data_IF_210841587258
#
_entry.id   IF_210841587258
#
_cell.length_a   1.000
_cell.length_b   1.000
_cell.length_c   1.000
_cell.angle_alpha   90.00
_cell.angle_beta   90.00
_cell.angle_gamma   90.00
#
_symmetry.space_group_name_H-M   'P 1'
#
loop_
_entity.id
_entity.type
_entity.pdbx_description
1 polymer ?
#
# COMPACT_ATOMS: atom_id res chain seq x y z
N UNK A 1 -19.46 6.80 -5.89
CA UNK A 1 -17.85 5.74 -5.63
C UNK A 1 -16.41 6.67 -6.26
N UNK A 2 -16.76 5.81 -7.42
CA UNK A 2 -15.46 6.68 -8.14
C UNK A 2 -15.10 8.31 -7.78
N UNK A 3 -16.13 9.03 -8.16
CA UNK A 3 -15.43 10.56 -8.02
C UNK A 3 -14.72 10.97 -6.69
N UNK A 4 -15.63 9.85 -5.55
CA UNK A 4 -15.07 10.22 -4.07
C UNK A 4 -13.77 9.49 -3.85
N UNK A 5 -13.34 8.20 -4.03
CA UNK A 5 -12.50 7.29 -4.02
C UNK A 5 -11.25 8.52 -5.12
N UNK A 6 -11.18 8.75 -6.31
CA UNK A 6 -10.23 10.19 -6.64
C UNK A 6 -10.56 11.17 -6.22
N UNK A 7 -11.20 11.83 -5.40
CA UNK A 7 -10.46 12.92 -4.59
C UNK A 7 -9.94 12.17 -3.53
N UNK A 8 -10.34 11.38 -2.81
CA UNK A 8 -9.73 10.75 -1.01
C UNK A 8 -8.27 10.06 -2.14
N UNK A 9 -7.98 9.86 -3.11
CA UNK A 9 -6.80 9.41 -3.31
C UNK A 9 -5.90 10.52 -3.35
N UNK A 10 -6.06 11.84 -4.19
CA UNK A 10 -5.07 12.76 -4.84
C UNK A 10 -5.29 13.75 -3.39
N UNK A 11 -6.07 13.56 -2.53
CA UNK A 11 -5.95 14.14 -1.19
C UNK A 11 -4.60 13.44 -0.34
N UNK A 12 -4.79 11.68 -0.07
CA UNK A 12 -3.52 11.18 0.21
C UNK A 12 -2.21 11.47 -0.77
N UNK A 13 -2.22 11.43 -1.82
CA UNK A 13 -1.38 12.13 -2.60
C UNK A 13 -0.83 13.45 -2.37
N UNK A 14 -1.32 14.28 -2.18
CA UNK A 14 -0.88 15.72 -1.84
C UNK A 14 0.00 15.73 -0.04
N UNK A 15 -0.72 14.87 0.68
CA UNK A 15 -0.26 14.79 2.04
C UNK A 15 1.14 13.71 1.86
N UNK A 16 1.00 12.80 1.25
CA UNK A 16 2.15 12.06 1.14
C UNK A 16 3.24 12.60 0.49
N UNK A 17 3.32 13.56 -0.26
CA UNK A 17 4.19 13.98 -1.31
C UNK A 17 4.44 15.80 -0.32
N UNK A 18 4.10 15.59 0.53
CA UNK A 18 4.15 17.25 1.48
C UNK A 18 5.47 17.50 1.60
N UNK A 19 6.40 16.60 2.42
CA UNK A 19 7.90 16.19 2.51
C UNK A 19 8.37 16.68 1.22
N UNK A 20 8.37 15.63 0.43
CA UNK A 20 9.16 15.24 -0.94
C UNK A 20 9.40 16.24 -1.99
N UNK A 21 8.49 16.84 -1.88
CA UNK A 21 8.31 18.25 -3.08
C UNK A 21 9.03 19.28 -2.45
N UNK A 22 9.18 19.73 -0.96
CA UNK A 22 9.74 20.46 -0.61
C UNK A 22 11.16 20.38 -0.28
N UNK A 23 12.16 22.12 -0.66
CA UNK A 23 13.69 21.95 -0.78
C UNK A 23 13.68 21.70 0.34
N UNK A 24 12.98 22.50 1.53
CA UNK A 24 12.84 23.14 3.28
C UNK A 24 11.98 22.19 3.89
N UNK A 25 12.72 21.37 4.94
CA UNK A 25 11.54 20.28 5.22
C UNK A 25 10.49 21.18 6.40
N UNK A 26 10.59 22.89 6.58
CA UNK A 26 9.59 23.59 7.18
C UNK A 26 8.91 23.92 5.97
N UNK A 27 8.57 23.74 5.11
CA UNK A 27 7.66 24.22 3.92
C UNK A 27 6.83 22.90 3.83
N UNK A 28 7.38 22.01 3.92
CA UNK A 28 6.32 20.61 3.82
C UNK A 28 6.15 20.62 4.95
N UNK A 29 6.25 20.50 6.12
CA UNK A 29 5.68 20.38 7.48
C UNK A 29 4.46 21.42 7.33
N UNK A 30 4.59 22.98 7.11
CA UNK A 30 3.26 24.09 6.80
C UNK A 30 2.30 23.41 5.93
N UNK A 31 2.76 22.84 5.04
CA UNK A 31 1.81 21.82 3.99
C UNK A 31 0.67 20.98 4.92
N UNK A 32 1.25 20.27 5.57
CA UNK A 32 0.87 19.78 6.69
C UNK A 32 -0.07 19.86 7.45
N UNK A 33 0.59 21.13 7.96
CA UNK A 33 -0.67 21.87 9.33
C UNK A 33 -1.78 22.68 8.32
N UNK A 34 -1.75 22.93 7.29
CA UNK A 34 -2.65 23.77 6.41
C UNK A 34 -3.83 22.47 5.93
N UNK A 35 -2.82 21.32 5.54
CA UNK A 35 -4.38 20.47 5.30
C UNK A 35 -4.95 19.78 6.42
N UNK A 36 -4.60 19.60 8.05
CA UNK A 36 -5.08 19.71 9.15
C UNK A 36 -6.37 20.55 8.97
N UNK A 37 -5.64 21.90 9.16
CA UNK A 37 -6.52 23.41 9.14
C UNK A 37 -7.83 22.67 7.87
N UNK A 38 -7.27 22.62 6.71
CA UNK A 38 -8.24 22.80 5.73
C UNK A 38 -9.31 21.69 5.59
N UNK A 39 -9.02 20.55 6.36
CA UNK A 39 -10.35 19.41 6.88
C UNK A 39 -10.71 20.29 7.66
N UNK A 40 -10.34 20.78 8.63
CA UNK A 40 -11.27 21.42 9.79
C UNK A 40 -12.50 22.66 8.86
N UNK A 41 -11.64 23.33 8.20
CA UNK A 41 -12.48 24.40 7.57
C UNK A 41 -13.12 23.24 6.22
N UNK A 42 -13.10 22.47 5.51
CA UNK A 42 -14.03 21.80 4.64
C UNK A 42 -15.28 21.17 5.49
N UNK A 43 -15.21 20.71 6.59
CA UNK A 43 -15.77 20.59 7.69
C UNK A 43 -17.21 21.59 8.04
N UNK A 44 -16.07 23.11 8.21
CA UNK A 44 -17.26 23.76 8.76
C UNK A 44 -18.12 24.65 7.64
N UNK A 45 -18.22 24.18 6.17
CA UNK A 45 -18.52 24.20 5.28
C UNK A 45 -17.83 25.63 4.68
N UNK A 46 -16.74 26.03 4.88
CA UNK A 46 -15.89 27.01 4.53
C UNK A 46 -15.32 26.92 3.12
N UNK A 47 -15.38 27.85 1.91
CA UNK A 47 -14.71 27.54 1.05
C UNK A 47 -13.10 27.63 0.61
N UNK A 48 -12.49 26.65 -0.12
CA UNK A 48 -11.07 26.90 0.28
C UNK A 48 -10.93 26.53 -1.51
N UNK A 49 -9.51 27.83 -1.82
CA UNK A 49 -9.60 27.92 -3.46
C UNK A 49 -8.07 27.17 -3.37
N UNK A 50 -8.79 25.37 -3.41
CA UNK A 50 -7.38 23.98 -3.75
C UNK A 50 -8.62 23.66 -4.47
N UNK A 51 -8.39 22.94 -5.09
CA UNK A 51 -8.69 21.81 -6.21
C UNK A 51 -8.89 20.74 -5.89
N UNK A 52 -8.05 20.03 -5.23
CA UNK A 52 -8.07 18.29 -4.15
C UNK A 52 -9.35 19.08 -2.73
N UNK A 53 -9.18 20.22 -2.23
CA UNK A 53 -9.40 20.54 -1.09
C UNK A 53 -11.30 20.74 -1.40
N UNK A 54 -11.71 21.27 -2.48
CA UNK A 54 -12.85 21.46 -3.32
C UNK A 54 -13.08 19.97 -3.53
N UNK A 55 -12.71 18.95 -4.34
CA UNK A 55 -13.37 17.71 -4.65
C UNK A 55 -13.10 17.12 -3.34
N UNK A 56 -12.68 17.50 -2.51
CA UNK A 56 -12.79 16.57 -1.42
C UNK A 56 -13.84 17.07 -0.18
N UNK A 57 -14.05 18.27 -0.46
CA UNK A 57 -15.38 19.37 0.23
C UNK A 57 -16.98 18.85 -0.39
N UNK A 58 -16.90 18.49 -2.08
CA UNK A 58 -18.10 18.15 -2.28
C UNK A 58 -18.65 16.30 -1.87
N UNK A 59 -17.25 15.70 -1.72
CA UNK A 59 -17.36 14.40 -1.39
C UNK A 59 -17.87 14.11 0.12
N UNK A 60 -17.18 15.59 0.85
CA UNK A 60 -17.68 15.15 2.52
C UNK A 60 -18.92 15.80 2.31
N UNK A 61 -19.75 17.04 1.42
CA UNK A 61 -21.02 17.32 1.51
C UNK A 61 -22.02 16.31 0.55
N UNK A 62 -21.41 15.26 -0.36
CA UNK A 62 -22.54 14.36 -0.90
C UNK A 62 -22.76 12.87 0.38
N UNK A 63 -21.63 12.75 1.28
CA UNK A 63 -20.96 11.16 1.51
C UNK A 63 -20.96 11.62 2.85
N UNK A 64 -21.63 10.63 4.21
CA UNK A 64 -21.21 10.68 5.82
C UNK A 64 -19.47 10.13 5.95
N UNK A 65 -18.37 11.14 5.17
CA UNK A 65 -17.56 10.64 5.66
C UNK A 65 -16.60 11.02 7.29
N UNK A 66 -16.19 10.22 7.96
CA UNK A 66 -15.84 10.71 9.19
C UNK A 66 -14.28 11.41 9.27
N UNK A 67 -14.61 12.94 9.75
CA UNK A 67 -13.65 13.43 9.70
C UNK A 67 -12.53 13.24 10.65
N UNK A 68 -12.35 12.36 11.63
CA UNK A 68 -11.28 11.63 12.60
C UNK A 68 -9.93 10.87 11.60
N UNK A 69 -10.68 10.03 10.47
CA UNK A 69 -9.86 9.78 9.64
C UNK A 69 -9.00 10.72 8.69
N UNK A 70 -9.58 11.65 8.08
CA UNK A 70 -8.82 12.03 7.46
C UNK A 70 -7.82 12.95 8.32
N UNK A 71 -8.09 13.57 9.42
CA UNK A 71 -6.87 14.29 10.59
C UNK A 71 -6.00 13.17 11.37
N UNK A 72 -6.49 11.98 11.49
CA UNK A 72 -5.61 11.02 11.66
C UNK A 72 -4.43 11.01 10.92
N UNK A 73 -4.62 10.52 9.27
CA UNK A 73 -4.00 10.32 8.19
C UNK A 73 -2.92 11.77 8.21
N UNK A 74 -3.26 12.86 8.53
CA UNK A 74 -2.59 14.23 8.21
C UNK A 74 -1.55 13.87 9.54
N UNK A 75 -2.11 13.66 10.74
CA UNK A 75 -1.40 13.77 12.23
C UNK A 75 -0.23 12.75 12.07
N UNK A 76 -0.46 11.64 11.43
CA UNK A 76 0.47 10.56 11.30
C UNK A 76 1.99 11.02 10.94
N UNK A 77 1.62 11.91 9.65
CA UNK A 77 2.87 12.40 8.50
C UNK A 77 3.04 13.77 9.33
N UNK A 78 2.75 14.39 10.19
CA UNK A 78 3.07 15.38 10.77
C UNK A 78 3.87 14.71 11.88
N UNK A 79 3.83 14.07 12.49
CA UNK A 79 4.49 13.15 13.67
C UNK A 79 5.75 12.48 12.79
N UNK A 80 5.31 12.12 11.69
CA UNK A 80 6.49 11.34 10.75
C UNK A 80 7.30 12.53 10.31
N UNK A 81 6.93 13.74 10.04
CA UNK A 81 7.88 14.73 9.54
C UNK A 81 8.92 15.63 10.52
N UNK A 82 7.97 15.87 11.75
CA UNK A 82 8.51 16.01 13.21
C UNK A 82 10.07 15.40 13.65
N UNK A 83 9.72 13.87 13.56
CA UNK A 83 10.84 13.09 13.80
C UNK A 83 12.44 13.29 13.67
N UNK A 84 13.25 13.48 14.43
CA UNK A 84 14.54 13.74 14.37
C UNK A 84 15.05 12.36 13.76
N UNK A 85 16.55 12.47 12.99
CA UNK A 85 17.36 11.32 12.48
C UNK A 85 17.54 9.98 13.27
N UNK A 86 17.60 10.64 14.68
CA UNK A 86 17.45 9.59 15.96
C UNK A 86 16.52 8.56 16.23
N UNK A 87 15.00 9.68 15.81
CA UNK A 87 14.01 8.99 16.08
C UNK A 87 13.50 7.83 15.40
N UNK A 88 14.05 6.92 15.34
CA UNK A 88 14.07 5.45 14.43
C UNK A 88 12.56 4.75 15.23
N UNK A 89 11.73 4.20 14.17
CA UNK A 89 10.70 2.95 14.94
C UNK A 89 11.56 2.07 15.86
N UNK A 90 10.83 1.67 17.18
CA UNK A 90 11.44 0.76 18.22
C UNK A 90 11.18 -0.78 17.24
N UNK A 91 9.56 -0.83 16.71
CA UNK A 91 9.14 -2.16 16.62
C UNK A 91 8.63 -2.18 15.42
N UNK A 92 8.36 -2.93 14.82
CA UNK A 92 7.59 -3.13 13.74
C UNK A 92 6.23 -2.77 13.35
N UNK A 93 5.26 -2.74 14.79
CA UNK A 93 3.76 -2.14 15.47
C UNK A 93 4.28 -0.81 15.38
N UNK A 94 4.85 -0.39 15.28
CA UNK A 94 4.90 0.87 14.83
C UNK A 94 4.65 1.58 13.81
N UNK A 95 5.44 0.86 12.91
CA UNK A 95 5.32 0.96 11.31
C UNK A 95 3.83 0.53 11.08
N UNK A 96 3.24 -0.66 11.59
CA UNK A 96 1.47 -1.06 11.48
C UNK A 96 0.71 0.10 11.67
N UNK A 97 1.45 0.87 12.85
CA UNK A 97 0.31 2.05 13.34
C UNK A 97 0.49 3.05 12.55
N UNK A 98 1.66 3.55 11.76
CA UNK A 98 1.43 4.29 10.71
C UNK A 98 1.41 4.12 9.30
N UNK A 99 1.11 3.08 9.07
CA UNK A 99 0.39 2.22 7.94
C UNK A 99 -1.21 2.42 8.51
N UNK A 100 -1.51 2.00 9.25
CA UNK A 100 -3.08 2.10 9.52
C UNK A 100 -3.65 3.63 9.70
N UNK A 101 -3.14 4.55 10.05
CA UNK A 101 -3.49 5.63 10.28
C UNK A 101 -2.94 6.51 8.90
N UNK A 102 -1.96 6.09 8.47
CA UNK A 102 -2.22 6.66 7.13
C UNK A 102 -2.76 6.19 5.83
N UNK A 103 -2.76 4.83 5.57
CA UNK A 103 -3.59 3.45 4.62
C UNK A 103 -4.75 3.43 4.76
N UNK A 104 -4.51 2.71 6.11
CA UNK A 104 -6.35 2.31 6.03
C UNK A 104 -7.48 3.47 6.37
N UNK A 105 -7.11 4.45 6.83
CA UNK A 105 -7.94 5.39 6.84
C UNK A 105 -8.33 6.19 5.48
N UNK A 106 -7.49 6.41 4.49
CA UNK A 106 -8.21 6.22 3.06
C UNK A 106 -9.27 5.23 2.39
N UNK A 107 -8.83 4.04 2.73
CA UNK A 107 -9.74 2.69 2.45
C UNK A 107 -11.16 3.07 3.20
N UNK A 108 -11.02 3.07 4.65
CA UNK A 108 -12.10 3.73 5.49
C UNK A 108 -13.35 4.89 5.04
N UNK A 109 -12.54 5.62 4.78
CA UNK A 109 -12.94 6.74 3.91
C UNK A 109 -13.57 6.84 2.58
N UNK A 110 -13.09 5.87 1.91
CA UNK A 110 -13.35 5.19 0.69
C UNK A 110 -14.97 4.27 0.47
N UNK A 111 -14.43 3.50 1.89
CA UNK A 111 -15.80 2.48 1.95
C UNK A 111 -17.04 3.29 2.80
N UNK A 112 -17.02 4.74 3.39
CA UNK A 112 -17.98 5.48 4.00
C UNK A 112 -18.46 6.31 2.37
N UNK A 113 -17.60 6.66 1.48
CA UNK A 113 -18.35 6.88 0.79
C UNK A 113 -18.86 6.56 -0.37
N UNK A 114 -18.54 5.25 -0.18
CA UNK A 114 -19.32 4.25 -0.81
C UNK A 114 -20.86 3.99 -0.37
N UNK A 115 -20.85 4.18 0.96
CA UNK A 115 -22.36 3.66 1.79
C UNK A 115 -21.60 2.55 2.43
N UNK A 116 -21.12 2.05 2.66
CA UNK A 116 -20.58 0.55 2.37
C UNK A 116 -20.28 0.54 4.37
N UNK A 117 -21.00 -0.09 4.88
CA UNK A 117 -20.70 -0.45 6.49
C UNK A 117 -20.99 -1.56 6.55
N UNK A 118 -19.65 -2.41 6.88
CA UNK A 118 -19.54 -3.87 6.83
C UNK A 118 -18.04 -3.74 8.03
N UNK A 119 -18.15 -4.38 8.99
CA UNK A 119 -17.07 -4.73 10.05
C UNK A 119 -16.06 -5.77 9.04
N UNK A 120 -16.44 -6.81 8.74
CA UNK A 120 -15.78 -7.22 7.79
C UNK A 120 -15.04 -6.69 7.01
N UNK A 121 -15.38 -5.73 5.76
CA UNK A 121 -14.95 -4.60 4.96
C UNK A 121 -13.91 -3.49 5.45
N UNK A 122 -14.35 -2.87 7.05
CA UNK A 122 -13.12 -2.47 7.84
C UNK A 122 -11.93 -2.93 8.27
N UNK A 123 -12.87 -4.58 8.38
CA UNK A 123 -11.60 -5.41 8.85
C UNK A 123 -10.27 -5.47 7.79
N UNK A 124 -11.07 -6.34 6.40
CA UNK A 124 -9.99 -6.29 5.62
C UNK A 124 -9.67 -5.20 4.91
N UNK A 125 -10.29 -3.78 5.29
CA UNK A 125 -9.20 -2.73 4.84
C UNK A 125 -8.54 -2.15 5.56
N UNK A 126 -8.10 -2.79 6.75
CA UNK A 126 -7.10 -2.40 7.93
C UNK A 126 -6.20 -3.26 7.83
N UNK A 127 -6.06 -4.65 7.48
CA UNK A 127 -5.32 -5.33 6.98
C UNK A 127 -4.05 -5.13 5.14
N UNK A 128 -5.34 -4.56 4.52
CA UNK A 128 -4.77 -4.18 3.05
C UNK A 128 -4.29 -3.02 3.11
N UNK A 129 -4.31 -2.22 4.30
CA UNK A 129 -4.26 -0.71 4.44
C UNK A 129 -2.43 -0.92 5.21
N UNK A 130 -2.74 -1.85 6.03
CA UNK A 130 -1.23 -2.13 6.76
C UNK A 130 0.17 -2.81 5.96
N UNK A 131 -0.86 -3.73 5.56
CA UNK A 131 0.66 -4.80 4.07
C UNK A 131 0.78 -3.54 3.58
N UNK A 132 0.15 -2.84 2.74
CA UNK A 132 0.04 -1.43 2.08
C UNK A 132 1.47 -0.54 2.29
N UNK A 133 1.07 -0.26 3.17
CA UNK A 133 1.53 0.96 4.05
C UNK A 133 3.00 0.17 4.02
N UNK A 134 3.52 -0.94 4.83
CA UNK A 134 4.72 -1.58 5.15
C UNK A 134 5.05 -1.68 3.56
N UNK A 135 4.91 -2.77 2.62
CA UNK A 135 5.55 -2.55 1.56
C UNK A 135 6.21 -1.28 0.51
N UNK A 136 5.11 0.09 1.10
CA UNK A 136 5.42 0.77 0.57
C UNK A 136 7.00 1.93 1.20
N UNK A 137 6.97 1.35 2.48
CA UNK A 137 7.53 1.94 3.30
C UNK A 137 9.48 1.08 3.06
N UNK A 138 8.95 0.05 2.86
CA UNK A 138 10.27 -0.80 2.03
C UNK A 138 10.44 -0.73 0.68
N UNK A 139 9.62 -0.08 -0.22
CA UNK A 139 10.01 0.57 -1.33
C UNK A 139 10.40 1.87 -1.09
N UNK A 140 10.17 2.70 -0.44
CA UNK A 140 11.03 3.69 0.12
C UNK A 140 12.18 3.68 0.83
N UNK A 141 12.81 2.59 1.20
CA UNK A 141 14.21 2.60 1.52
C UNK A 141 15.26 2.84 1.06
N UNK A 142 15.85 2.89 -0.38
CA UNK A 142 16.29 3.39 -1.58
C UNK A 142 16.39 4.44 -1.66
N UNK A 143 15.30 5.22 -1.94
CA UNK A 143 15.28 6.79 -1.75
C UNK A 143 15.61 7.52 -0.68
N UNK A 144 15.17 7.25 0.77
CA UNK A 144 15.73 7.79 2.00
C UNK A 144 17.58 7.16 2.06
N UNK A 145 17.82 6.01 1.70
CA UNK A 145 19.29 5.83 1.58
C UNK A 145 20.09 6.79 0.92
N UNK A 146 19.52 7.21 -0.44
CA UNK A 146 20.49 7.90 -1.29
C UNK A 146 20.60 9.61 -1.01
N UNK A 147 18.78 10.11 -0.52
CA UNK A 147 19.17 11.21 -0.08
C UNK A 147 19.70 11.48 1.56
N UNK A 148 19.72 10.89 2.56
CA UNK A 148 19.78 11.16 4.20
C UNK A 148 20.37 10.09 4.36
N UNK A 149 21.20 8.67 3.23
CA UNK A 149 22.19 8.37 4.18
C UNK A 149 21.86 7.12 5.23
N UNK A 150 20.40 7.37 5.37
CA UNK A 150 19.71 6.33 6.84
C UNK A 150 18.58 5.84 5.89
N UNK A 151 18.12 4.90 6.84
CA UNK A 151 16.82 3.83 6.48
C UNK A 151 16.02 4.31 7.50
N UNK A 152 15.38 5.13 8.22
CA UNK A 152 14.72 6.11 8.82
C UNK A 152 13.01 4.53 9.03
N UNK A 153 12.93 3.35 8.13
CA UNK A 153 11.87 2.77 8.45
C UNK A 153 12.06 1.15 9.07
N UNK A 154 12.99 1.01 9.17
CA UNK A 154 14.19 -0.24 9.58
C UNK A 154 13.93 -0.12 10.88
N UNK A 155 12.65 -0.67 11.99
CA UNK A 155 13.26 -0.84 13.05
C UNK A 155 14.21 -1.62 13.82
N UNK A 156 14.11 -0.34 15.15
CA UNK A 156 15.30 -0.98 16.02
C UNK A 156 15.26 -2.45 16.05
N UNK A 157 14.69 -3.05 16.79
CA UNK A 157 14.35 -4.60 17.07
C UNK A 157 14.98 -5.18 16.08
N UNK A 158 14.54 -4.85 14.32
CA UNK A 158 14.71 -5.66 13.35
C UNK A 158 15.95 -5.55 12.77
N UNK A 159 16.41 -4.57 12.92
CA UNK A 159 18.18 -3.79 13.00
C UNK A 159 19.16 -4.75 13.65
N UNK A 160 18.63 -4.82 15.07
CA UNK A 160 19.71 -5.66 16.03
C UNK A 160 19.59 -6.67 15.77
N UNK A 161 18.19 -7.40 15.35
CA UNK A 161 18.22 -9.00 14.76
C UNK A 161 19.36 -9.43 14.04
N UNK A 162 19.46 -8.41 12.46
CA UNK A 162 19.94 -8.65 11.84
C UNK A 162 21.31 -8.16 11.50
N UNK A 163 21.90 -7.21 12.47
CA UNK A 163 23.29 -7.32 12.83
C UNK A 163 23.23 -5.80 12.37
N UNK A 164 22.78 -4.71 11.24
CA UNK A 164 22.40 -3.39 10.89
C UNK A 164 22.54 -2.71 11.70
N UNK A 165 22.44 -2.92 13.54
CA UNK A 165 22.05 -1.43 14.04
C UNK A 165 24.39 -1.08 14.47
N UNK A 166 24.78 -0.25 14.42
CA UNK A 166 26.12 -0.03 14.67
C UNK A 166 26.35 1.53 15.53
N UNK A 167 26.30 1.29 16.77
CA UNK A 167 26.30 2.51 17.55
C UNK A 167 27.56 3.28 17.20
N UNK A 168 27.10 4.89 16.79
CA UNK A 168 27.85 5.85 16.33
C UNK A 168 29.16 6.37 17.26
N UNK A 169 29.77 7.16 16.97
CA UNK A 169 31.07 7.94 17.72
C UNK A 169 30.66 7.95 18.79
N UNK A 170 29.37 8.88 18.99
CA UNK A 170 28.45 9.35 19.77
C UNK A 170 27.73 8.92 20.76
N UNK A 171 27.25 7.32 20.75
CA UNK A 171 26.70 6.28 20.96
C UNK A 171 25.31 6.39 21.13
N UNK A 172 24.64 6.56 20.42
CA UNK A 172 23.60 7.19 19.05
C UNK A 172 23.30 5.55 18.29
N UNK A 173 22.24 4.86 18.55
CA UNK A 173 22.21 3.97 17.32
C UNK A 173 21.75 4.30 16.12
N UNK A 174 22.45 4.14 14.99
CA UNK A 174 22.66 4.07 13.39
C UNK A 174 22.37 2.88 12.73
N UNK A 175 21.56 2.92 11.31
CA UNK A 175 21.56 1.61 10.93
C UNK A 175 22.85 1.97 9.72
N UNK A 176 23.27 1.21 9.59
CA UNK A 176 24.60 1.46 8.43
C UNK A 176 24.58 0.17 7.39
N UNK A 177 24.83 -0.05 6.07
CA UNK A 177 24.71 -0.79 5.43
C UNK A 177 26.17 -1.57 5.37
N UNK A 178 26.61 -2.02 6.23
CA UNK A 178 27.90 -2.77 6.29
C UNK A 178 27.61 -4.25 5.60
N UNK A 179 26.30 -4.56 6.06
CA UNK A 179 26.12 -5.93 5.87
C UNK A 179 24.81 -6.03 4.46
N UNK A 180 24.61 -6.13 3.42
CA UNK A 180 23.69 -6.59 2.38
C UNK A 180 22.56 -7.38 2.47
N UNK A 181 23.47 -8.58 3.08
CA UNK A 181 22.61 -9.71 3.22
C UNK A 181 21.56 -9.58 4.84
N UNK A 182 22.17 -8.81 5.56
CA UNK A 182 21.28 -8.20 7.20
C UNK A 182 20.36 -7.16 6.68
N UNK A 183 20.67 -6.78 5.52
CA UNK A 183 19.31 -5.79 4.81
C UNK A 183 18.33 -6.47 4.35
N UNK A 184 18.45 -7.83 3.46
CA UNK A 184 17.88 -8.18 2.60
C UNK A 184 17.02 -9.20 4.06
N UNK A 185 17.75 -9.98 4.91
CA UNK A 185 16.69 -10.05 6.14
C UNK A 185 15.66 -9.57 6.56
N UNK A 186 16.36 -8.06 7.19
CA UNK A 186 15.61 -7.46 7.91
C UNK A 186 14.40 -7.27 6.88
N UNK A 187 14.66 -6.68 5.28
CA UNK A 187 13.50 -6.77 4.78
C UNK A 187 12.25 -7.69 4.15
N UNK A 188 13.01 -8.97 4.54
CA UNK A 188 12.20 -10.39 4.30
C UNK A 188 11.38 -10.68 5.73
N UNK A 189 11.72 -10.04 6.63
CA UNK A 189 11.06 -10.21 8.45
C UNK A 189 9.81 -9.33 8.09
N UNK A 190 9.83 -7.97 7.97
CA UNK A 190 8.92 -6.81 7.38
C UNK A 190 7.81 -7.63 6.32
N UNK A 191 8.61 -7.67 5.54
CA UNK A 191 7.81 -8.05 4.01
C UNK A 191 6.92 -9.28 4.48
N UNK A 192 7.40 -10.09 5.76
CA UNK A 192 6.66 -11.06 5.71
C UNK A 192 5.25 -11.09 6.78
N UNK A 193 5.92 -9.91 7.67
CA UNK A 193 4.64 -9.07 8.71
C UNK A 193 3.68 -8.33 7.44
N UNK A 194 3.65 -8.10 6.43
CA UNK A 194 3.06 -7.29 5.33
C UNK A 194 2.26 -8.58 4.77
N UNK A 195 2.76 -9.66 4.39
CA UNK A 195 2.08 -10.92 3.81
C UNK A 195 1.17 -11.56 4.37
N UNK A 196 1.55 -11.41 5.99
CA UNK A 196 0.57 -11.99 7.13
C UNK A 196 -0.99 -11.10 6.99
N UNK A 197 -0.14 -9.93 7.13
CA UNK A 197 -1.80 -9.17 6.81
C UNK A 197 -2.73 -9.38 5.85
N UNK A 198 -2.15 -9.58 3.89
CA UNK A 198 -2.61 -9.73 2.96
C UNK A 198 -3.75 -11.40 2.66
N UNK A 199 -2.83 -12.08 4.25
CA UNK A 199 -3.21 -13.50 4.09
C UNK A 199 -4.67 -12.99 5.35
N UNK A 200 -4.41 -12.48 6.18
CA UNK A 200 -6.13 -12.18 7.00
C UNK A 200 -6.67 -12.01 6.23
N UNK A 201 -6.60 -10.51 5.27
CA UNK A 201 -7.39 -9.93 4.46
C UNK A 201 -8.14 -10.94 3.51
N UNK A 202 -7.35 -11.96 2.91
CA UNK A 202 -8.06 -13.02 1.59
C UNK A 202 -8.96 -13.82 2.72
N UNK A 203 -8.46 -14.42 4.36
CA UNK A 203 -9.34 -15.17 4.75
C UNK A 203 -10.62 -14.37 4.64
N UNK A 204 -11.00 -12.86 5.22
CA UNK A 204 -11.98 -11.94 5.31
C UNK A 204 -12.68 -12.28 4.07
N UNK A 205 -12.40 -12.67 2.79
CA UNK A 205 -12.93 -11.96 1.59
C UNK A 205 -14.35 -12.70 1.18
N UNK A 206 -14.07 -13.98 2.08
CA UNK A 206 -15.92 -14.42 1.60
C UNK A 206 -16.89 -14.30 2.60
N UNK A 207 -16.50 -13.20 3.19
CA UNK A 207 -17.21 -12.50 4.71
C UNK A 207 -17.87 -10.91 4.11
N UNK A 208 -16.47 -10.29 3.14
CA UNK A 208 -16.88 -8.96 2.63
C UNK A 208 -17.97 -8.84 1.67
N UNK A 209 -18.71 -7.60 1.74
CA UNK A 209 -19.76 -7.73 0.62
C UNK A 209 -19.15 -7.45 -0.58
N UNK A 210 -19.73 -7.30 -1.98
CA UNK A 210 -19.68 -7.61 -3.43
C UNK A 210 -19.17 -5.97 -3.74
N UNK A 211 -19.63 -4.95 -3.38
CA UNK A 211 -19.68 -3.41 -2.94
C UNK A 211 -18.31 -2.83 -2.53
N UNK A 212 -17.98 -3.93 -1.63
CA UNK A 212 -16.61 -3.28 -1.69
C UNK A 212 -15.48 -4.12 -2.01
N UNK A 213 -15.48 -5.00 -2.51
CA UNK A 213 -14.75 -5.76 -3.28
C UNK A 213 -13.17 -3.88 -4.36
N UNK A 214 -14.16 -3.09 -4.91
CA UNK A 214 -13.47 -2.45 -5.80
C UNK A 214 -12.45 -1.28 -4.79
N UNK A 215 -13.12 -1.21 -3.77
CA UNK A 215 -12.39 -0.39 -2.41
C UNK A 215 -10.82 -0.92 -1.92
N UNK A 216 -10.99 -2.50 -2.20
CA UNK A 216 -9.88 -3.53 -1.39
C UNK A 216 -9.18 -3.79 -2.84
N UNK A 217 -9.21 -3.12 -3.74
CA UNK A 217 -8.27 -3.62 -4.86
C UNK A 217 -7.14 -2.95 -5.10
N UNK A 218 -6.39 -2.19 -3.94
CA UNK A 218 -4.98 -1.78 -3.55
C UNK A 218 -4.62 -2.86 -2.73
N UNK A 219 -5.18 -4.31 -2.80
CA UNK A 219 -4.26 -5.48 -2.39
C UNK A 219 -3.71 -5.98 -3.08
N UNK A 220 -4.21 -5.85 -4.74
CA UNK A 220 -3.35 -5.90 -6.05
C UNK A 220 -1.56 -5.79 -5.99
N UNK A 221 -1.55 -4.29 -5.90
CA UNK A 221 -0.49 -3.83 -6.16
C UNK A 221 0.24 -4.20 -5.07
N UNK A 222 0.09 -4.30 -3.88
CA UNK A 222 0.89 -5.00 -2.69
C UNK A 222 1.28 -6.18 -2.95
N UNK A 223 0.35 -7.23 -3.19
CA UNK A 223 0.64 -8.53 -3.54
C UNK A 223 1.99 -8.48 -4.67
N UNK A 224 1.47 -7.63 -6.26
CA UNK A 224 2.39 -7.33 -6.88
C UNK A 224 3.90 -7.46 -6.46
N UNK A 225 4.15 -6.31 -5.30
CA UNK A 225 5.08 -5.56 -4.61
C UNK A 225 6.36 -6.67 -3.95
N UNK A 226 5.19 -7.56 -3.30
CA UNK A 226 6.08 -8.62 -2.52
C UNK A 226 6.64 -9.58 -3.30
N UNK A 227 5.42 -9.89 -4.56
CA UNK A 227 6.15 -11.38 -5.01
C UNK A 227 7.59 -10.66 -6.19
N UNK A 228 7.82 -9.44 -6.33
CA UNK A 228 8.64 -8.67 -6.80
C UNK A 228 9.89 -9.06 -5.65
N UNK A 229 9.19 -8.28 -4.56
CA UNK A 229 10.51 -8.40 -3.27
C UNK A 229 11.31 -9.85 -3.16
N UNK A 230 9.69 -11.11 -2.77
CA UNK A 230 10.48 -12.60 -3.27
C UNK A 230 11.37 -13.00 -4.35
N UNK A 231 11.37 -12.33 -5.52
CA UNK A 231 12.14 -12.87 -6.81
C UNK A 231 13.20 -12.15 -6.79
N UNK A 232 13.40 -10.42 -6.06
CA UNK A 232 15.11 -10.32 -5.75
C UNK A 232 15.32 -10.81 -4.82
N UNK A 233 15.06 -11.51 -3.96
CA UNK A 233 15.61 -12.08 -2.76
C UNK A 233 16.03 -11.07 -1.34
N UNK A 234 14.55 -10.21 -1.85
CA UNK A 234 14.45 -8.79 -0.74
C UNK A 234 15.19 -8.03 -0.78
N UNK A 235 16.06 -7.67 -1.78
CA UNK A 235 16.81 -6.65 -1.94
C UNK A 235 16.32 -5.46 -2.80
N UNK A 236 16.08 -4.27 -1.93
CA UNK A 236 15.43 -3.27 -1.84
C UNK A 236 16.30 -2.55 -3.22
N UNK A 237 17.26 -2.71 -3.49
CA UNK A 237 17.74 -1.73 -4.24
C UNK A 237 17.67 -2.60 -6.17
N UNK A 238 17.62 -3.54 -6.25
CA UNK A 238 17.20 -4.37 -7.00
C UNK A 238 16.19 -2.97 -8.06
N UNK A 239 16.52 -2.58 -9.63
CA UNK A 239 15.87 -2.13 -10.14
C UNK A 239 14.46 -2.62 -11.03
N UNK A 240 14.06 -4.01 -10.84
CA UNK A 240 13.01 -4.62 -11.11
C UNK A 240 11.61 -3.71 -10.26
N UNK A 241 12.46 -3.65 -9.22
CA UNK A 241 11.44 -2.84 -8.23
C UNK A 241 10.67 -1.63 -8.57
N UNK A 242 11.78 -0.77 -9.32
CA UNK A 242 11.03 0.97 -9.77
C UNK A 242 10.57 0.30 -11.37
N UNK A 243 10.78 -0.92 -11.62
CA UNK A 243 10.00 -0.58 -13.27
C UNK A 243 9.20 -1.60 -13.20
N UNK A 244 8.00 -0.94 -13.39
CA UNK A 244 6.63 -1.24 -13.90
C UNK A 244 5.60 -2.49 -13.02
N UNK A 245 5.08 -3.21 -13.18
CA UNK A 245 4.68 -4.27 -12.65
C UNK A 245 5.51 -5.80 -12.45
N UNK A 246 5.71 -6.29 -11.81
CA UNK A 246 6.36 -7.30 -11.52
C UNK A 246 7.97 -7.13 -12.73
N UNK A 247 8.38 -5.66 -13.02
CA UNK A 247 9.59 -5.87 -13.65
C UNK A 247 9.26 -5.74 -15.21
N UNK A 248 8.17 -5.47 -15.38
CA UNK A 248 8.31 -5.62 -16.96
C UNK A 248 7.04 -4.40 -16.90
N UNK A 249 7.16 -3.46 -18.30
CA UNK A 249 6.89 -2.30 -18.27
C UNK A 249 5.06 -2.31 -18.80
N UNK A 250 4.66 -1.32 -18.04
CA UNK A 250 3.15 -1.36 -18.00
C UNK A 250 2.00 -1.53 -19.54
N UNK A 251 2.62 -1.39 -21.06
CA UNK A 251 2.18 -1.29 -21.84
C UNK A 251 2.23 -2.93 -21.95
N UNK A 252 3.59 -3.84 -21.82
CA UNK A 252 3.52 -5.24 -22.39
C UNK A 252 2.36 -5.79 -21.53
N UNK A 253 2.44 -5.33 -19.60
CA UNK A 253 1.15 -6.18 -18.82
C UNK A 253 -0.13 -5.26 -19.44
N UNK A 254 -0.37 -4.52 -20.07
CA UNK A 254 -1.84 -4.46 -20.17
C UNK A 254 -1.51 -4.93 -22.09
N UNK A 255 -1.14 -5.32 -22.83
CA UNK A 255 -0.95 -5.99 -23.87
C UNK A 255 -1.44 -7.64 -23.19
N UNK A 256 -0.84 -8.35 -22.59
CA UNK A 256 -0.69 -9.36 -21.64
C UNK A 256 -2.18 -9.34 -21.42
N UNK A 257 -3.25 -8.53 -20.63
CA UNK A 257 -4.42 -8.73 -20.33
C UNK A 257 -4.91 -8.47 -20.91
N UNK A 258 -5.01 -7.79 -22.21
CA UNK A 258 -5.75 -7.80 -23.48
C UNK A 258 -5.80 -9.24 -23.96
N UNK A 259 -4.88 -9.95 -24.26
CA UNK A 259 -4.26 -10.67 -24.09
C UNK A 259 -5.09 -12.46 -23.84
N UNK A 260 -5.14 -12.04 -22.69
CA UNK A 260 -6.00 -12.93 -21.50
C UNK A 260 -7.21 -13.14 -22.19
N UNK A 261 -7.74 -11.49 -21.97
CA UNK A 261 -9.29 -11.63 -22.29
C UNK A 261 -9.55 -11.78 -23.27
N UNK A 262 -8.96 -11.63 -24.35
CA UNK A 262 -9.37 -11.85 -25.28
C UNK A 262 -9.42 -13.25 -25.56
N UNK A 263 -8.38 -14.32 -25.36
CA UNK A 263 -8.04 -15.71 -25.17
C UNK A 263 -9.83 -16.30 -24.70
N UNK A 264 -9.85 -15.58 -23.12
CA UNK A 264 -11.15 -16.02 -22.63
C UNK A 264 -12.44 -16.18 -23.10
N UNK A 265 -12.28 -14.93 -23.60
CA UNK A 265 -13.78 -14.55 -24.96
C UNK A 265 -13.95 -15.63 -25.84
N UNK A 266 -12.68 -15.42 -26.55
CA UNK A 266 -13.00 -16.87 -27.42
C UNK A 266 -12.88 -18.07 -27.08
N UNK A 267 -12.62 -18.75 -25.78
CA UNK A 267 -12.96 -19.66 -25.04
C UNK A 267 -14.44 -20.13 -24.90
N UNK A 268 -14.86 -18.85 -24.14
CA UNK A 268 -16.43 -18.35 -23.94
C UNK A 268 -17.51 -18.92 -25.38
N UNK A 269 -16.97 -18.10 -26.40
CA UNK A 269 -17.58 -18.14 -27.48
C UNK A 269 -17.42 -19.43 -28.46
N UNK A 270 -16.34 -20.13 -28.52
CA UNK A 270 -15.87 -21.16 -29.22
C UNK A 270 -17.15 -22.42 -27.56
N UNK A 271 -17.30 -22.26 -26.88
CA UNK A 271 -18.51 -23.04 -26.20
C UNK A 271 -19.89 -22.84 -26.01
N UNK A 272 -19.92 -21.82 -26.27
CA UNK A 272 -21.67 -21.07 -26.69
C UNK A 272 -22.03 -21.70 -28.37
N UNK A 273 -21.29 -21.65 -29.17
CA UNK A 273 -20.96 -21.72 -30.38
C UNK A 273 -21.29 -23.78 -30.68
N UNK A 274 -22.12 -24.17 -29.97
CA UNK A 274 -22.85 -25.81 -30.64
C UNK A 274 -22.66 -26.22 -32.09
N UNK A 275 -21.37 -26.33 -33.18
CA UNK A 275 -21.12 -26.78 -33.46
C UNK A 275 -21.20 -28.50 -33.51
N UNK A 276 -22.23 -29.26 -33.92
CA UNK A 276 -21.75 -30.78 -34.00
C UNK A 276 -20.90 -30.85 -35.04
N UNK A 277 -19.41 -31.68 -34.41
CA UNK A 277 -18.25 -32.12 -35.11
C UNK A 277 -18.19 -33.33 -34.37
N UNK A 278 -18.37 -34.47 -34.71
CA UNK A 278 -18.11 -36.00 -34.67
C UNK A 278 -16.41 -35.50 -35.05
N UNK A 279 -15.73 -36.45 -33.84
CA UNK A 279 -14.56 -36.76 -34.31
C UNK A 279 -13.32 -36.59 -33.11
N UNK A 280 -13.20 -37.62 -32.39
CA UNK A 280 -12.56 -38.09 -31.06
C UNK A 280 -11.09 -37.28 -31.24
N UNK A 281 -10.87 -36.18 -30.19
CA UNK A 281 -9.47 -36.17 -30.18
C UNK A 281 -9.27 -35.89 -28.30
N UNK A 282 -8.36 -37.39 -27.56
CA UNK A 282 -8.47 -37.03 -26.37
C UNK A 282 -8.31 -35.95 -25.53
N UNK A 283 -9.17 -34.82 -24.82
CA UNK A 283 -8.37 -33.97 -23.83
C UNK A 283 -8.43 -34.62 -22.60
N UNK A 284 -7.29 -35.07 -21.91
CA UNK A 284 -6.41 -34.96 -20.99
C UNK A 284 -5.63 -34.37 -20.09
N UNK A 285 -5.88 -32.90 -19.58
CA UNK A 285 -4.96 -32.43 -18.25
C UNK A 285 -5.96 -32.20 -17.41
N UNK A 286 -6.47 -33.20 -16.21
CA UNK A 286 -7.19 -32.70 -15.26
C UNK A 286 -6.29 -31.78 -14.13
N UNK A 287 -6.87 -30.90 -14.14
CA UNK A 287 -6.70 -30.59 -12.70
C UNK A 287 -7.06 -31.10 -11.47
N UNK A 288 -5.95 -31.72 -10.83
CA UNK A 288 -5.76 -32.35 -9.06
C UNK A 288 -5.53 -30.86 -8.51
N UNK A 289 -6.41 -30.62 -8.02
CA UNK A 289 -6.25 -29.46 -6.61
C UNK A 289 -6.10 -30.85 -5.81
N UNK A 290 -5.76 -31.46 -4.91
CA UNK A 290 -5.92 -31.83 -3.59
C UNK A 290 -3.91 -31.65 -2.56
N UNK A 291 -4.78 -31.09 -1.28
CA UNK A 291 -3.93 -31.54 0.10
C UNK A 291 -2.93 -32.01 0.37
N UNK A 292 -1.79 -31.63 0.79
CA UNK A 292 -1.18 -32.25 1.78
C UNK A 292 0.37 -31.65 2.30
N UNK A 293 0.61 -30.94 2.84
CA UNK A 293 1.37 -30.76 3.71
C UNK A 293 1.92 -31.21 5.39
N UNK A 294 2.15 -32.79 5.45
CA UNK A 294 2.24 -33.15 6.76
C UNK A 294 3.44 -33.89 6.42
N UNK A 295 5.11 -33.34 6.91
CA UNK A 295 5.82 -33.78 7.64
C UNK A 295 7.36 -32.41 7.96
#
# INVERSE_FOLDING_TARGET
MRKSAFALRAFNVETARAMDIASDPRIGLMRLLWWQEAIDKIFSKKLIEHPVAQALASVISEHKVNKSWLKRSVEARINDAKREVSDIPETVEELERYAEDTMSTILYSTLQAGGIRSTAADHAASHIGKASGLVLLLKSLPYHASRNRHFPYIPVEVAEKHGLLVKDQGGQPEIRIDSREGLCNAVFEMASVANSHLEKARALAGTVPAEAHPVLLPALPTQVILDTLSRVQFDVFDPRLTRGILGVLPLWFQLKLKWYSWTEILKTVICEANFPVMGNFPFMMRFHVQEKFEE
#
